data_IF_411607191251
#
_entry.id   IF_411607191251
#
_cell.length_a   1.000
_cell.length_b   1.000
_cell.length_c   1.000
_cell.angle_alpha   90.00
_cell.angle_beta   90.00
_cell.angle_gamma   90.00
#
_symmetry.space_group_name_H-M   'P 1'
#
loop_
_entity.id
_entity.type
_entity.pdbx_description
1 polymer ?
#
# COMPACT_ATOMS: atom_id res chain seq x y z
N UNK A 1 4.94 2.42 -5.14
CA UNK A 1 4.04 3.65 -5.37
C UNK A 1 2.91 3.84 -4.79
N UNK A 2 2.15 3.05 -5.37
CA UNK A 2 0.61 2.59 -4.67
C UNK A 2 0.64 2.35 -3.81
N UNK A 3 1.11 1.60 -2.50
CA UNK A 3 1.00 1.30 -1.31
C UNK A 3 1.55 2.47 -0.52
N UNK A 4 2.67 3.51 -1.09
CA UNK A 4 2.88 4.91 -0.41
C UNK A 4 1.81 5.95 -0.42
N UNK A 5 1.30 5.93 -1.94
CA UNK A 5 -0.04 6.66 -1.90
C UNK A 5 -1.26 6.82 -1.39
N UNK A 6 -1.35 5.31 -0.88
CA UNK A 6 -2.40 4.75 -0.24
C UNK A 6 -2.16 5.16 1.55
N UNK A 7 -0.94 5.15 2.09
CA UNK A 7 -0.61 5.89 3.38
C UNK A 7 -0.55 7.65 3.49
N UNK A 8 -0.27 7.86 2.57
CA UNK A 8 -0.14 9.49 2.18
C UNK A 8 -1.76 9.78 2.83
N UNK A 9 -2.04 9.05 1.58
CA UNK A 9 -4.08 9.66 1.86
C UNK A 9 -4.81 9.10 2.60
N UNK A 10 -4.20 8.01 3.65
CA UNK A 10 -4.95 7.85 4.83
C UNK A 10 -4.36 9.45 5.68
N UNK A 11 -3.13 9.48 6.34
CA UNK A 11 -2.65 10.58 7.08
C UNK A 11 -3.17 12.03 6.60
N UNK A 12 -3.44 12.21 4.95
CA UNK A 12 -3.68 13.22 4.62
C UNK A 12 -5.80 13.61 5.20
N UNK A 13 -5.88 12.31 5.12
CA UNK A 13 -7.40 12.11 5.71
C UNK A 13 -7.76 12.28 6.97
N UNK A 14 -6.43 12.99 7.65
CA UNK A 14 -6.26 12.73 8.96
C UNK A 14 -6.68 11.43 10.00
N UNK A 15 -6.61 10.01 9.51
CA UNK A 15 -6.85 8.87 9.52
C UNK A 15 -5.48 8.68 10.23
N UNK A 16 -5.81 8.22 11.89
CA UNK A 16 -4.62 7.64 13.04
C UNK A 16 -5.37 6.39 13.82
N UNK A 17 -4.51 5.29 14.11
CA UNK A 17 -4.36 4.31 15.14
C UNK A 17 -5.19 3.61 14.56
N UNK A 18 -5.49 3.28 12.83
CA UNK A 18 -5.84 1.97 11.90
C UNK A 18 -5.52 0.89 11.40
N UNK A 19 -6.07 0.08 11.18
CA UNK A 19 -5.69 -1.04 10.63
C UNK A 19 -6.26 -0.89 9.28
N UNK A 20 -5.34 -1.31 7.68
CA UNK A 20 -5.63 -0.75 6.77
C UNK A 20 -5.41 -2.37 5.71
N UNK A 21 -6.47 -2.63 5.22
CA UNK A 21 -6.44 -4.32 4.27
C UNK A 21 -6.04 -3.58 2.93
N UNK A 22 -5.00 -3.42 2.35
CA UNK A 22 -4.72 -3.17 1.04
C UNK A 22 -5.30 -4.64 -0.14
N UNK A 23 -5.99 -4.20 -0.77
CA UNK A 23 -5.93 -5.54 -1.71
C UNK A 23 -5.03 -5.16 -3.10
N UNK A 24 -4.15 -6.11 -3.69
CA UNK A 24 -3.49 -5.99 -4.76
C UNK A 24 -3.55 -7.24 -5.53
N UNK A 25 -3.67 -7.08 -6.71
CA UNK A 25 -3.62 -8.21 -7.76
C UNK A 25 -2.02 -8.51 -8.23
N UNK A 26 -1.13 -7.31 -7.79
CA UNK A 26 0.47 -7.60 -7.66
C UNK A 26 0.91 -8.51 -6.83
N UNK A 27 1.76 -9.28 -6.94
CA UNK A 27 2.64 -10.79 -5.68
C UNK A 27 3.35 -10.12 -5.31
N UNK A 28 4.30 -9.53 -6.03
CA UNK A 28 5.81 -8.84 -5.66
C UNK A 28 5.35 -7.39 -4.69
N UNK A 29 4.19 -6.88 -5.08
CA UNK A 29 3.98 -5.44 -3.79
C UNK A 29 3.56 -6.59 -2.50
N UNK A 30 2.79 -7.50 -2.73
CA UNK A 30 2.12 -8.04 -1.39
C UNK A 30 3.42 -8.91 -0.62
N UNK A 31 3.97 -9.31 -1.32
CA UNK A 31 5.29 -10.09 -1.03
C UNK A 31 6.63 -9.22 -0.29
N UNK A 32 6.55 -8.07 -0.91
CA UNK A 32 7.48 -6.95 -0.26
C UNK A 32 6.69 -6.49 1.43
N UNK A 33 5.72 -5.83 1.05
CA UNK A 33 4.92 -5.52 2.32
C UNK A 33 4.97 -6.55 4.10
N UNK A 34 4.71 -7.95 3.30
CA UNK A 34 4.65 -9.06 4.22
C UNK A 34 5.90 -8.62 4.63
N UNK A 35 7.12 -8.82 4.07
CA UNK A 35 8.63 -8.55 4.33
C UNK A 35 8.99 -7.52 5.05
N UNK A 36 8.37 -6.74 4.83
CA UNK A 36 8.38 -5.07 5.14
C UNK A 36 10.02 -4.90 4.57
N UNK A 37 10.19 -5.46 3.50
CA UNK A 37 11.63 -5.36 2.88
C UNK A 37 11.80 -4.97 1.46
N UNK A 38 12.23 -4.91 0.46
CA UNK A 38 12.43 -4.82 -1.14
C UNK A 38 14.50 -5.06 -1.26
N UNK A 39 14.37 -6.09 -2.62
CA UNK A 39 15.94 -6.33 -2.84
C UNK A 39 16.46 -4.93 -2.85
N UNK A 40 16.22 -4.00 -3.81
CA UNK A 40 16.68 -3.03 -4.27
C UNK A 40 16.49 -1.56 -3.35
N UNK A 41 18.27 -0.81 -3.51
CA UNK A 41 18.45 -0.17 -2.52
C UNK A 41 17.58 1.75 -2.24
N UNK A 42 17.10 2.06 -3.71
CA UNK A 42 16.15 2.93 -4.18
C UNK A 42 14.68 2.64 -3.51
N UNK A 43 13.80 1.50 -3.73
CA UNK A 43 13.11 1.26 -3.51
C UNK A 43 12.45 0.40 -1.90
N UNK A 44 14.15 -0.20 -0.86
CA UNK A 44 14.09 0.00 0.51
C UNK A 44 13.80 1.39 0.95
N UNK A 45 14.58 2.46 0.36
CA UNK A 45 13.99 3.76 0.99
C UNK A 45 12.91 4.03 0.81
N UNK A 46 12.05 4.20 -0.01
CA UNK A 46 10.59 4.53 -0.14
C UNK A 46 9.68 3.43 0.91
N UNK A 47 10.15 2.06 1.05
CA UNK A 47 9.57 1.51 2.09
C UNK A 47 9.89 1.92 3.09
N UNK A 48 11.14 1.91 3.89
CA UNK A 48 11.19 2.71 4.99
C UNK A 48 10.67 4.36 5.61
N UNK A 49 10.64 4.72 4.35
CA UNK A 49 9.50 6.03 4.56
C UNK A 49 8.17 5.70 4.99
N UNK A 50 7.52 4.95 4.31
CA UNK A 50 6.17 4.33 4.72
C UNK A 50 6.33 3.73 5.79
N UNK A 51 7.06 2.81 6.50
CA UNK A 51 7.49 2.34 7.77
C UNK A 51 7.61 3.34 8.94
N UNK A 52 8.24 4.44 8.25
CA UNK A 52 7.48 5.51 9.40
C UNK A 52 6.57 6.15 9.52
N UNK A 53 6.11 6.38 8.21
CA UNK A 53 4.41 7.34 8.25
C UNK A 53 3.71 6.73 8.96
N UNK A 54 3.54 5.08 8.64
CA UNK A 54 2.80 4.23 9.96
C UNK A 54 3.03 3.92 10.99
N UNK A 55 4.37 3.99 11.85
CA UNK A 55 4.12 4.31 12.97
C UNK A 55 3.85 5.32 13.42
N UNK A 56 4.73 7.05 12.97
CA UNK A 56 4.21 8.11 13.53
C UNK A 56 2.54 8.35 13.48
N UNK A 57 1.79 7.57 12.79
CA UNK A 57 0.00 8.07 12.55
C UNK A 57 -0.63 6.50 13.35
N UNK A 58 0.37 5.39 13.59
CA UNK A 58 -0.14 4.31 14.46
C UNK A 58 -0.77 3.63 13.44
N UNK A 59 -0.58 3.75 12.15
CA UNK A 59 -1.23 3.07 10.95
C UNK A 59 -0.91 1.80 10.84
N UNK A 60 -1.35 0.44 10.98
CA UNK A 60 -1.35 -1.20 10.06
C UNK A 60 -1.69 -1.27 8.96
N UNK A 61 -0.91 -1.68 7.64
CA UNK A 61 -1.02 -2.14 6.95
C UNK A 61 -1.12 -3.43 6.63
N UNK A 62 -2.26 -4.14 6.02
CA UNK A 62 -1.54 -5.53 5.88
C UNK A 62 -2.04 -5.34 4.47
N UNK A 63 -1.39 -6.57 3.26
CA UNK A 63 -1.70 -6.44 1.97
C UNK A 63 -2.06 -8.13 1.66
N UNK A 64 -3.34 -8.20 0.89
CA UNK A 64 -3.52 -9.49 0.61
C UNK A 64 -3.48 -9.60 -0.93
N UNK A 65 -3.05 -10.33 -1.24
CA UNK A 65 -3.33 -11.29 -3.38
C UNK A 65 -4.69 -11.35 -3.29
N UNK A 66 -5.55 -10.38 -4.20
CA UNK A 66 -7.01 -10.96 -5.09
C UNK A 66 -6.61 -11.02 -6.63
N UNK A 67 -7.54 -11.74 -7.19
CA UNK A 67 -7.01 -11.72 -8.68
C UNK A 67 -8.01 -10.54 -9.36
N UNK A 68 -6.46 -9.96 -10.43
CA UNK A 68 -7.05 -8.62 -11.35
C UNK A 68 -8.45 -8.20 -11.81
N UNK A 69 -9.83 -9.69 -11.84
CA UNK A 69 -11.10 -9.74 -12.42
C UNK A 69 -11.43 -9.22 -11.02
N UNK A 70 -11.05 -9.28 -9.51
CA UNK A 70 -12.01 -8.71 -8.64
C UNK A 70 -11.28 -7.58 -8.27
N UNK A 71 -10.44 -7.22 -9.16
CA UNK A 71 -9.88 -5.49 -8.47
C UNK A 71 -10.55 -4.62 -8.64
N UNK A 72 -11.03 -3.65 -8.30
CA UNK A 72 -12.23 -2.44 -8.49
C UNK A 72 -11.06 -1.94 -8.58
N UNK A 73 -10.06 -1.46 -8.05
CA UNK A 73 -8.99 -0.10 -8.81
C UNK A 73 -8.24 -0.19 -10.27
N UNK A 74 -8.49 -1.97 -11.03
CA UNK A 74 -7.97 -1.85 -12.57
C UNK A 74 -8.60 -0.29 -13.25
N UNK A 75 -9.48 -0.98 -13.28
CA UNK A 75 -10.68 0.09 -14.23
C UNK A 75 -10.29 1.85 -13.86
N UNK A 76 -10.21 2.33 -12.59
CA UNK A 76 -9.66 3.51 -12.16
C UNK A 76 -8.43 3.85 -12.41
N UNK A 77 -7.33 3.37 -12.25
CA UNK A 77 -6.05 2.98 -12.94
C UNK A 77 -6.08 3.02 -14.32
N UNK A 78 -6.80 2.25 -14.98
CA UNK A 78 -6.88 3.32 -16.24
C UNK A 78 -7.59 4.37 -16.85
N UNK A 79 -8.01 4.87 -15.67
CA UNK A 79 -8.76 5.92 -16.40
C UNK A 79 -10.21 5.67 -16.38
N UNK A 80 -10.56 4.92 -16.16
CA UNK A 80 -12.03 4.06 -16.43
C UNK A 80 -13.02 4.05 -15.25
N UNK A 81 -13.71 5.19 -14.95
CA UNK A 81 -14.59 5.40 -14.04
C UNK A 81 -15.89 4.65 -13.88
N UNK A 82 -16.44 4.46 -13.01
CA UNK A 82 -17.94 3.61 -12.71
C UNK A 82 -18.94 5.11 -13.09
#
# INVERSE_FOLDING_TARGET
VAVELCVRTLVSSHIKNASVLIRSDNTTVVGCLEKSNSRGSEQNFIVRKIIELMQLHKIWVKCTWISTKENPADGPSRGIFP
#
